data_IF_335726673287
#
_entry.id   IF_335726673287
#
_cell.length_a   1.000
_cell.length_b   1.000
_cell.length_c   1.000
_cell.angle_alpha   90.00
_cell.angle_beta   90.00
_cell.angle_gamma   90.00
#
_symmetry.space_group_name_H-M   'P 1'
#
loop_
_entity.id
_entity.type
_entity.pdbx_description
1 polymer ?
#
# COMPACT_ATOMS: atom_id res chain seq x y z
N UNK A 1 33.65 -3.34 6.31
CA UNK A 1 32.52 -2.57 6.35
C UNK A 1 31.72 -3.50 7.22
N UNK A 2 31.23 -2.93 7.96
CA UNK A 2 30.52 -3.71 9.32
C UNK A 2 28.88 -3.90 9.49
N UNK A 3 28.58 -5.10 9.05
CA UNK A 3 27.32 -5.50 8.93
C UNK A 3 26.81 -5.55 10.13
N UNK A 4 26.44 -4.15 10.74
CA UNK A 4 25.55 -3.71 11.78
C UNK A 4 24.70 -2.63 11.58
N UNK A 5 23.74 -2.38 11.30
CA UNK A 5 22.28 -1.94 10.93
C UNK A 5 21.07 -2.49 11.02
N UNK A 6 21.14 -3.91 11.05
CA UNK A 6 19.80 -4.83 11.25
C UNK A 6 19.49 -4.88 13.23
N UNK A 7 19.89 -4.13 13.82
CA UNK A 7 19.17 -4.56 14.87
C UNK A 7 18.94 -3.30 15.52
N UNK A 8 17.61 -2.84 15.66
CA UNK A 8 17.11 -1.78 16.45
C UNK A 8 15.80 -0.90 15.30
N UNK A 9 14.81 -1.99 15.34
CA UNK A 9 13.71 -1.59 15.22
C UNK A 9 12.94 -1.52 16.05
N UNK A 10 12.63 -0.88 16.67
CA UNK A 10 11.54 -0.58 17.71
C UNK A 10 10.70 -1.51 17.82
N UNK A 11 10.37 -2.11 18.31
CA UNK A 11 9.31 -3.42 18.52
C UNK A 11 7.61 -2.47 17.99
N UNK A 12 7.44 -1.48 18.78
CA UNK A 12 6.54 -0.25 18.93
C UNK A 12 6.14 -0.37 17.36
N UNK A 13 7.15 0.40 16.47
CA UNK A 13 6.84 0.67 14.86
C UNK A 13 6.38 -0.64 14.37
N UNK A 14 6.72 -1.53 14.40
CA UNK A 14 5.99 -2.80 13.67
C UNK A 14 4.73 -2.80 13.89
N UNK A 15 4.52 -3.04 15.04
CA UNK A 15 2.81 -3.09 16.17
C UNK A 15 2.08 -2.42 15.60
N UNK A 16 2.44 -0.71 15.01
CA UNK A 16 1.53 0.01 14.33
C UNK A 16 1.28 -0.54 13.22
N UNK A 17 1.91 -1.37 12.34
CA UNK A 17 1.73 -1.75 10.87
C UNK A 17 1.05 -2.65 10.30
N UNK A 18 0.89 -3.53 10.97
CA UNK A 18 0.16 -4.97 11.39
C UNK A 18 -1.29 -4.65 11.32
N UNK A 19 -1.91 -3.62 12.54
CA UNK A 19 -2.97 -3.31 12.06
C UNK A 19 -3.85 -2.76 10.63
N UNK A 20 -2.48 -1.94 10.22
CA UNK A 20 -3.16 -1.30 8.86
C UNK A 20 -3.37 -2.06 7.64
N UNK A 21 -2.31 -3.26 7.47
CA UNK A 21 -2.23 -4.09 6.59
C UNK A 21 -3.49 -5.06 6.51
N UNK A 22 -3.56 -5.33 7.82
CA UNK A 22 -5.03 -6.36 8.32
C UNK A 22 -6.27 -5.22 7.94
N UNK A 23 -6.12 -4.20 8.26
CA UNK A 23 -7.72 -3.28 8.09
C UNK A 23 -7.60 -3.03 6.24
N UNK A 24 -6.57 -3.03 5.32
CA UNK A 24 -6.20 -2.95 3.99
C UNK A 24 -6.82 -4.01 3.28
N UNK A 25 -6.47 -5.36 4.00
CA UNK A 25 -6.99 -7.04 3.71
C UNK A 25 -8.50 -7.18 3.57
N UNK A 26 -8.75 -6.47 4.77
CA UNK A 26 -10.29 -6.30 4.97
C UNK A 26 -11.38 -5.60 4.08
N UNK A 27 -10.69 -4.41 3.87
CA UNK A 27 -11.03 -3.32 2.54
C UNK A 27 -11.18 -4.30 1.52
N UNK A 28 -10.35 -4.49 1.33
CA UNK A 28 -10.26 -5.29 -0.21
C UNK A 28 -11.34 -6.41 -0.37
N UNK A 29 -11.38 -7.11 0.93
CA UNK A 29 -12.35 -8.18 0.56
C UNK A 29 -12.99 -7.87 0.77
N UNK A 30 -14.03 -6.70 1.02
CA UNK A 30 -15.06 -6.63 0.87
C UNK A 30 -15.09 -5.34 -0.27
N UNK A 31 -14.90 -4.98 -1.08
CA UNK A 31 -15.16 -4.00 -2.32
C UNK A 31 -15.00 -5.15 -3.30
N UNK A 32 -13.90 -6.23 -3.75
CA UNK A 32 -13.41 -6.84 -4.39
C UNK A 32 -13.84 -8.51 -4.22
N UNK A 33 -14.48 -8.63 -3.69
CA UNK A 33 -14.43 -10.14 -3.16
C UNK A 33 -13.12 -10.52 -2.79
N UNK A 34 -12.42 -12.15 -2.74
CA UNK A 34 -11.81 -12.70 -2.21
C UNK A 34 -10.88 -12.61 -3.64
N UNK A 35 -11.12 -12.92 -4.59
CA UNK A 35 -10.61 -13.39 -5.88
C UNK A 35 -9.41 -11.89 -6.05
N UNK A 36 -10.23 -10.42 -6.15
CA UNK A 36 -9.84 -9.29 -6.39
C UNK A 36 -8.84 -9.65 -5.08
N UNK A 37 -9.62 -9.23 -3.91
CA UNK A 37 -8.14 -9.38 -2.87
C UNK A 37 -6.98 -9.97 -2.87
N UNK A 38 -6.75 -10.64 -3.32
CA UNK A 38 -5.92 -12.02 -4.13
C UNK A 38 -4.61 -11.19 -4.83
N UNK A 39 -5.62 -10.98 -5.97
CA UNK A 39 -4.78 -10.11 -6.89
C UNK A 39 -3.87 -8.82 -6.35
N UNK A 40 -4.86 -8.11 -5.99
CA UNK A 40 -4.34 -6.74 -5.05
C UNK A 40 -3.43 -7.07 -4.33
N UNK A 41 -3.43 -7.57 -3.42
CA UNK A 41 -2.45 -8.00 -2.21
C UNK A 41 -1.57 -8.27 -2.58
N UNK A 42 -1.36 -9.37 -3.73
CA UNK A 42 -0.08 -9.80 -4.14
C UNK A 42 0.69 -8.63 -5.07
N UNK A 43 0.17 -7.66 -5.78
CA UNK A 43 0.50 -6.44 -6.11
C UNK A 43 1.06 -5.67 -5.32
N UNK A 44 0.40 -5.65 -3.92
CA UNK A 44 0.89 -4.92 -3.05
C UNK A 44 1.89 -4.65 -2.03
N UNK A 45 1.66 -5.96 -1.25
CA UNK A 45 2.31 -7.03 -0.50
C UNK A 45 4.11 -6.67 -0.55
N UNK A 46 4.90 -7.17 -1.58
CA UNK A 46 6.09 -5.98 -2.05
C UNK A 46 6.45 -5.17 -1.34
N UNK A 47 5.31 -3.99 -1.62
CA UNK A 47 5.61 -2.61 -1.00
C UNK A 47 5.57 -2.35 0.27
N UNK A 48 4.38 -3.13 0.93
CA UNK A 48 4.07 -3.17 2.52
C UNK A 48 4.94 -3.71 3.49
N UNK A 49 5.49 -5.10 2.88
CA UNK A 49 6.90 -5.69 3.38
C UNK A 49 7.95 -4.45 3.29
N UNK A 50 8.80 -4.25 2.31
CA UNK A 50 9.58 -3.10 2.15
C UNK A 50 9.65 -1.93 3.50
N UNK A 51 8.48 -1.59 3.51
CA UNK A 51 7.77 -0.21 4.58
C UNK A 51 8.01 -1.05 5.67
N UNK A 52 7.46 -1.83 5.75
CA UNK A 52 7.69 -2.76 7.33
C UNK A 52 9.11 -2.97 7.70
N UNK A 53 9.68 -3.53 7.04
CA UNK A 53 11.35 -3.89 6.73
C UNK A 53 12.13 -2.44 7.83
N UNK A 54 11.87 -1.56 6.90
CA UNK A 54 12.60 -0.16 6.33
C UNK A 54 12.07 1.08 6.89
N UNK A 55 11.14 0.81 8.19
CA UNK A 55 10.01 2.22 8.78
C UNK A 55 10.87 3.46 8.73
N UNK A 56 12.14 3.77 9.00
CA UNK A 56 12.72 5.01 8.97
C UNK A 56 12.47 5.35 7.66
N UNK A 57 12.38 4.17 6.82
CA UNK A 57 12.74 5.16 5.13
C UNK A 57 11.20 5.53 4.47
N UNK A 58 10.41 4.68 4.70
CA UNK A 58 8.83 4.05 4.30
C UNK A 58 7.85 4.74 5.30
N UNK A 59 6.33 5.25 4.75
CA UNK A 59 5.26 5.27 5.55
C UNK A 59 4.33 4.43 4.90
N UNK A 60 4.01 3.38 6.06
CA UNK A 60 3.03 3.01 5.70
C UNK A 60 1.56 3.24 5.95
N UNK A 61 0.61 3.90 4.73
CA UNK A 61 -0.68 4.38 5.16
C UNK A 61 -1.73 3.47 4.80
N UNK A 62 -2.96 3.18 5.42
CA UNK A 62 -4.08 2.80 5.32
C UNK A 62 -5.45 3.27 4.14
N UNK A 63 -6.55 2.84 4.68
CA UNK A 63 -7.75 3.43 3.63
C UNK A 63 -7.59 5.13 3.44
N UNK A 64 -7.86 5.89 2.78
CA UNK A 64 -8.10 7.21 2.70
C UNK A 64 -8.89 7.78 1.72
N UNK A 65 -8.52 9.32 1.71
CA UNK A 65 -9.57 9.73 0.26
C UNK A 65 -9.13 9.29 -0.80
N UNK A 66 -10.43 9.09 -1.82
CA UNK A 66 -10.01 9.14 -3.28
C UNK A 66 -9.99 7.41 -3.03
N UNK A 67 -10.69 6.55 -2.58
CA UNK A 67 -10.64 5.26 -2.62
C UNK A 67 -9.62 4.44 -2.44
N UNK A 68 -8.48 5.26 -1.71
CA UNK A 68 -7.64 4.41 -0.94
C UNK A 68 -7.65 3.48 0.10
N UNK A 69 -7.41 2.55 -0.56
CA UNK A 69 -7.10 1.20 0.23
C UNK A 69 -5.69 1.07 1.25
N UNK A 70 -4.35 1.24 0.45
CA UNK A 70 -3.26 1.30 1.06
C UNK A 70 -2.49 2.19 -0.13
N UNK A 71 -1.28 2.76 0.85
CA UNK A 71 -0.34 3.84 0.05
C UNK A 71 0.99 3.25 1.10
N UNK A 72 2.15 3.14 0.14
CA UNK A 72 3.83 3.14 0.48
C UNK A 72 4.48 4.56 0.32
N UNK A 73 5.11 5.21 1.34
CA UNK A 73 5.42 6.59 1.16
C UNK A 73 7.26 6.61 1.08
N UNK A 74 7.81 7.58 0.49
CA UNK A 74 9.50 7.51 1.14
C UNK A 74 9.00 8.43 1.98
N UNK A 75 9.34 8.26 3.62
CA UNK A 75 9.62 9.36 4.33
C UNK A 75 9.73 10.56 4.42
N UNK A 76 11.47 10.76 3.74
CA UNK A 76 12.31 11.75 3.41
C UNK A 76 11.68 12.97 2.66
N UNK A 77 11.42 12.43 1.83
CA UNK A 77 10.35 13.14 0.31
C UNK A 77 8.64 13.45 0.19
N UNK A 78 8.33 12.57 1.13
CA UNK A 78 6.62 12.06 1.01
C UNK A 78 6.12 11.47 -0.32
N UNK A 79 7.12 11.19 -1.38
CA UNK A 79 6.77 11.02 -2.65
C UNK A 79 5.88 9.32 -2.41
N UNK A 80 4.83 9.05 -3.14
CA UNK A 80 4.53 7.53 -3.31
C UNK A 80 5.12 6.86 -3.71
N UNK A 81 5.68 6.01 -3.51
CA UNK A 81 6.06 4.61 -3.88
C UNK A 81 5.17 3.10 -4.76
N UNK A 82 3.77 3.57 -3.95
CA UNK A 82 2.87 2.51 -4.68
C UNK A 82 1.17 3.30 -3.94
N UNK A 83 0.10 3.16 -4.38
CA UNK A 83 -0.58 3.34 -3.56
C UNK A 83 -1.75 2.09 -4.57
N UNK A 84 -2.67 1.42 -3.94
CA UNK A 84 -3.25 0.35 -4.28
C UNK A 84 -5.02 1.18 -4.12
N UNK A 85 -5.99 1.61 -5.05
CA UNK A 85 -7.18 2.38 -4.99
C UNK A 85 -8.32 1.53 -4.95
N UNK A 86 -9.34 1.39 -4.86
CA UNK A 86 -10.92 1.15 -4.95
C UNK A 86 -11.59 2.31 -5.64
N UNK A 87 -11.66 3.06 -6.72
CA UNK A 87 -12.64 4.00 -7.41
C UNK A 87 -12.30 4.26 -9.08
N UNK A 88 -13.15 4.99 -9.36
CA UNK A 88 -13.65 4.92 -10.71
C UNK A 88 -12.39 5.53 -11.31
N UNK A 89 -11.89 4.83 -12.55
CA UNK A 89 -10.70 5.38 -13.33
C UNK A 89 -10.84 6.75 -14.05
N UNK A 90 -12.41 6.54 -14.41
CA UNK A 90 -12.94 8.06 -15.14
C UNK A 90 -14.01 7.89 -14.23
N UNK A 91 -14.64 9.63 -14.33
CA UNK A 91 -15.30 10.35 -13.68
C UNK A 91 -17.07 9.64 -14.08
N UNK A 92 -17.53 9.19 -13.40
CA UNK A 92 -18.79 8.77 -13.00
C UNK A 92 -19.14 7.16 -13.46
N UNK A 93 -17.91 6.58 -14.13
CA UNK A 93 -17.55 4.99 -14.32
C UNK A 93 -17.63 4.25 -13.24
N UNK A 94 -17.57 3.03 -12.96
CA UNK A 94 -17.67 1.91 -11.64
C UNK A 94 -16.58 2.10 -11.32
N UNK A 95 -16.71 1.89 -10.26
CA UNK A 95 -15.37 1.40 -9.23
C UNK A 95 -14.51 0.11 -9.95
N UNK A 96 -12.99 0.39 -10.05
CA UNK A 96 -12.52 -0.98 -10.38
C UNK A 96 -10.81 -0.98 -9.63
N UNK A 97 -10.82 -1.89 -9.48
CA UNK A 97 -9.39 -2.03 -8.37
C UNK A 97 -8.29 -1.51 -9.35
N UNK A 98 -7.81 -0.70 -8.89
CA UNK A 98 -6.75 -0.20 -9.72
C UNK A 98 -5.25 -0.11 -8.56
N UNK A 99 -4.19 -0.07 -9.01
CA UNK A 99 -2.70 0.61 -8.54
C UNK A 99 -2.00 1.70 -9.11
N UNK A 100 -1.43 2.48 -8.81
CA UNK A 100 -0.24 3.69 -9.08
C UNK A 100 1.41 3.20 -8.58
N UNK A 101 1.95 3.40 -9.67
CA UNK A 101 3.56 3.75 -8.97
C UNK A 101 4.19 4.38 -10.36
N UNK A 102 5.65 5.13 -9.62
CA UNK A 102 6.25 5.51 -10.01
C UNK A 102 6.70 5.19 -11.30
N UNK A 103 7.71 6.05 -12.38
CA UNK A 103 7.68 7.06 -12.23
C UNK A 103 6.09 8.15 -12.41
N UNK A 104 4.90 6.98 -13.38
CA UNK A 104 4.02 8.19 -12.92
C UNK A 104 2.92 7.64 -12.40
N UNK A 105 2.64 8.36 -11.51
CA UNK A 105 1.54 8.13 -10.18
C UNK A 105 0.33 8.60 -11.01
N UNK A 106 0.06 9.24 -12.21
CA UNK A 106 -1.33 9.46 -13.13
C UNK A 106 -2.03 8.16 -13.77
N UNK A 107 -1.17 7.18 -14.11
CA UNK A 107 -1.33 5.89 -14.58
C UNK A 107 -2.22 5.33 -13.98
N UNK A 108 -3.29 4.60 -14.10
CA UNK A 108 -4.07 3.45 -13.61
C UNK A 108 -4.07 2.20 -14.25
N UNK A 109 -3.37 1.52 -13.15
CA UNK A 109 -3.49 0.09 -13.74
C UNK A 109 -4.68 -0.79 -13.14
N UNK A 110 -4.62 -1.43 -14.31
CA UNK A 110 -6.55 -1.98 -13.57
C UNK A 110 -5.97 -3.26 -12.95
N UNK A 111 -7.08 -4.15 -12.14
CA UNK A 111 -6.28 -5.28 -11.70
C UNK A 111 -8.03 -6.37 -11.54
N UNK A 112 -8.61 -5.68 -11.23
CA UNK A 112 -10.10 -6.20 -11.12
C UNK A 112 -11.24 -5.13 -11.15
#
# INVERSE_FOLDING_TARGET
MSGQDVHNLDPSVQGQWVPIAAAAIRLLTSKVGREGMTKGWALARPYVDKAIKAPNTYILEGAGGGGRIIQVRLRKTGAVVFRLDYFPIKTGGPNVLHYHIPPNLKNHYEVF
#
